data_IF_676376679416
#
_entry.id   IF_676376679416
#
_cell.length_a   1.000
_cell.length_b   1.000
_cell.length_c   1.000
_cell.angle_alpha   90.00
_cell.angle_beta   90.00
_cell.angle_gamma   90.00
#
_symmetry.space_group_name_H-M   'P 1'
#
loop_
_entity.id
_entity.type
_entity.pdbx_description
1 polymer ?
#
# COMPACT_ATOMS: atom_id res chain seq x y z
N UNK A 1 15.93 -19.89 6.68
CA UNK A 1 15.48 -18.70 7.80
C UNK A 1 14.58 -19.87 8.21
N UNK A 2 14.24 -19.32 9.58
CA UNK A 2 12.79 -19.84 10.34
C UNK A 2 11.95 -18.21 10.59
N UNK A 3 10.66 -18.22 10.53
CA UNK A 3 9.46 -17.07 10.17
C UNK A 3 8.95 -17.35 11.59
N UNK A 4 8.62 -16.25 12.37
CA UNK A 4 6.97 -16.52 13.19
C UNK A 4 5.79 -16.75 12.78
N UNK A 5 4.72 -17.23 13.18
CA UNK A 5 3.35 -17.52 12.13
C UNK A 5 2.60 -16.26 12.10
N UNK A 6 3.09 -15.29 12.51
CA UNK A 6 2.29 -13.86 12.87
C UNK A 6 3.10 -12.52 11.43
N UNK A 7 4.06 -13.42 10.93
CA UNK A 7 4.77 -12.79 9.73
C UNK A 7 4.12 -13.27 8.13
N UNK A 8 3.43 -12.76 7.50
CA UNK A 8 3.26 -12.47 6.00
C UNK A 8 4.42 -12.80 5.04
N UNK A 9 5.11 -13.86 4.79
CA UNK A 9 6.16 -13.77 3.28
C UNK A 9 5.48 -13.83 2.19
N UNK A 10 5.87 -12.91 1.60
CA UNK A 10 5.53 -13.09 0.07
C UNK A 10 7.16 -12.57 -0.46
N UNK A 11 6.73 -13.77 -1.30
CA UNK A 11 8.37 -14.68 -2.39
C UNK A 11 8.30 -13.92 -3.47
N UNK A 12 8.54 -12.69 -4.28
CA UNK A 12 8.25 -11.97 -5.23
C UNK A 12 10.10 -11.62 -5.62
N UNK A 13 10.11 -12.32 -7.09
CA UNK A 13 11.37 -11.56 -7.69
C UNK A 13 11.66 -10.52 -8.27
N UNK A 14 10.83 -9.14 -8.04
CA UNK A 14 10.22 -8.54 -9.35
C UNK A 14 9.98 -6.90 -8.23
N UNK A 15 10.18 -5.64 -8.90
CA UNK A 15 9.90 -4.73 -7.61
C UNK A 15 9.00 -4.14 -7.99
N UNK A 16 8.24 -4.77 -9.16
CA UNK A 16 6.76 -4.54 -9.94
C UNK A 16 5.95 -5.01 -8.60
N UNK A 17 5.65 -5.85 -8.14
CA UNK A 17 5.09 -6.25 -7.38
C UNK A 17 5.49 -5.54 -5.46
N UNK A 18 6.42 -5.22 -5.52
CA UNK A 18 7.16 -4.58 -4.32
C UNK A 18 6.40 -3.15 -4.70
N UNK A 19 6.13 -2.43 -5.24
CA UNK A 19 5.67 -1.37 -5.58
C UNK A 19 4.36 -1.04 -5.40
N UNK A 20 3.80 -2.49 -5.89
CA UNK A 20 2.31 -2.53 -5.81
C UNK A 20 2.23 -2.90 -4.02
N UNK A 21 2.61 -3.30 -3.64
CA UNK A 21 2.63 -3.51 -2.45
C UNK A 21 2.83 -2.73 -1.12
N UNK A 22 3.94 -1.74 -1.59
CA UNK A 22 4.15 -0.60 -0.65
C UNK A 22 3.54 0.38 -1.19
N UNK A 23 2.79 0.32 -2.07
CA UNK A 23 2.03 1.43 -1.99
C UNK A 23 1.15 2.07 -1.05
N UNK A 24 0.57 3.29 -1.35
CA UNK A 24 -0.65 3.92 -0.42
C UNK A 24 -1.32 3.18 -0.40
N UNK A 25 -1.99 2.84 -2.39
CA UNK A 25 -3.15 2.01 -2.81
C UNK A 25 -3.36 0.77 -2.32
N UNK A 26 -2.33 0.07 -2.08
CA UNK A 26 -2.28 -1.43 -1.15
C UNK A 26 -2.84 -1.27 0.80
N UNK A 27 -2.01 -0.26 1.36
CA UNK A 27 -2.21 0.26 2.33
C UNK A 27 -3.58 0.74 2.72
N UNK A 28 -4.23 1.72 1.69
CA UNK A 28 -5.38 1.79 1.80
C UNK A 28 -6.40 0.28 1.88
N UNK A 29 -6.49 -0.35 1.31
CA UNK A 29 -7.13 -1.68 1.08
C UNK A 29 -6.75 -2.51 2.11
N UNK A 30 -5.36 -2.86 2.72
CA UNK A 30 -4.97 -3.37 3.26
C UNK A 30 -5.82 -3.30 5.26
N UNK A 31 -5.39 -1.37 4.65
CA UNK A 31 -6.57 -1.33 6.38
C UNK A 31 -7.88 -1.52 6.17
N UNK A 32 -8.37 -1.46 5.26
CA UNK A 32 -9.98 -1.38 5.35
C UNK A 32 -10.71 -2.49 5.31
N UNK A 33 -9.94 -3.96 4.60
CA UNK A 33 -10.62 -5.43 4.34
C UNK A 33 -9.36 -6.01 5.85
N UNK A 34 -8.84 -5.62 6.30
CA UNK A 34 -7.65 -5.97 7.06
C UNK A 34 -8.13 -6.37 8.65
N UNK A 35 -8.25 -7.21 9.65
CA UNK A 35 -8.14 -7.00 10.84
C UNK A 35 -7.77 -5.94 11.47
N UNK A 36 -8.61 -5.34 12.65
CA UNK A 36 -7.76 -4.77 14.03
C UNK A 36 -7.04 -5.60 15.01
N UNK A 37 -6.44 -5.83 15.35
CA UNK A 37 -5.83 -5.84 16.90
C UNK A 37 -5.76 -4.95 17.94
N UNK A 38 -6.85 -4.06 18.62
CA UNK A 38 -6.66 -2.62 19.27
C UNK A 38 -6.48 -1.98 17.51
N UNK A 39 -5.25 -1.02 18.07
CA UNK A 39 -5.09 -0.13 16.96
C UNK A 39 -4.45 -0.50 16.39
N UNK A 40 -3.79 -1.95 16.00
CA UNK A 40 -3.18 -1.95 15.62
C UNK A 40 -3.45 -2.80 14.19
N UNK A 41 -2.88 -2.76 12.79
CA UNK A 41 -3.36 -3.59 11.76
C UNK A 41 -2.60 -4.77 11.90
N UNK A 42 -3.91 -5.93 11.16
CA UNK A 42 -3.18 -6.88 11.29
C UNK A 42 -3.01 -7.37 9.97
N UNK A 43 -2.18 -7.48 9.37
CA UNK A 43 -2.22 -7.97 7.70
C UNK A 43 -2.30 -9.16 8.05
N UNK A 44 -3.96 -10.34 7.40
CA UNK A 44 -4.43 -11.53 6.70
C UNK A 44 -4.06 -11.62 5.26
N UNK A 45 -3.53 -13.11 4.66
CA UNK A 45 -2.94 -12.56 3.43
C UNK A 45 -4.37 -12.97 2.63
N UNK A 46 -5.46 -13.41 3.13
CA UNK A 46 -6.71 -14.39 2.70
C UNK A 46 -7.91 -12.58 2.57
N UNK A 47 -7.29 -11.66 3.20
CA UNK A 47 -8.04 -10.73 3.34
C UNK A 47 -7.48 -9.66 2.61
N UNK A 48 -6.32 -9.21 2.95
CA UNK A 48 -5.54 -8.31 2.17
C UNK A 48 -4.96 -8.21 0.91
N UNK A 49 -4.43 -9.60 0.66
CA UNK A 49 -3.22 -9.57 -0.69
C UNK A 49 -4.36 -10.59 -1.75
N UNK A 50 -5.14 -11.38 -1.47
CA UNK A 50 -5.78 -12.62 -2.30
C UNK A 50 -7.06 -11.83 -2.50
N UNK A 51 -7.52 -11.22 -2.37
CA UNK A 51 -8.81 -10.21 -2.73
C UNK A 51 -8.31 -8.80 -2.95
N UNK A 52 -7.10 -8.34 -3.43
CA UNK A 52 -6.29 -7.00 -3.95
C UNK A 52 -7.11 -7.16 -5.38
N UNK A 53 -7.24 -6.33 -6.10
CA UNK A 53 -7.63 -6.16 -7.39
C UNK A 53 -6.39 -5.67 -7.74
N UNK A 54 -5.58 -6.21 -8.07
CA UNK A 54 -3.76 -5.83 -8.81
C UNK A 54 -4.10 -5.31 -10.39
N UNK A 55 -3.55 -4.28 -10.28
CA UNK A 55 -3.45 -3.71 -12.03
C UNK A 55 -3.19 -4.83 -12.71
N UNK A 56 -3.91 -4.14 -14.02
CA UNK A 56 -3.20 -5.05 -15.36
C UNK A 56 -1.93 -4.11 -15.78
N UNK A 57 -0.42 -4.82 -15.83
CA UNK A 57 0.98 -4.45 -15.90
C UNK A 57 0.52 -4.48 -17.65
N UNK A 58 1.35 -3.45 -18.13
CA UNK A 58 1.23 -3.42 -19.84
C UNK A 58 3.27 -3.64 -19.50
N UNK A 59 3.61 -3.59 -20.75
CA UNK A 59 5.27 -3.69 -20.46
C UNK A 59 6.01 -2.24 -19.89
N UNK A 60 5.39 -1.42 -20.42
CA UNK A 60 6.00 0.21 -20.14
C UNK A 60 5.72 0.38 -18.58
N UNK A 61 4.37 -0.23 -18.46
CA UNK A 61 4.06 -0.04 -16.90
C UNK A 61 4.87 -0.69 -15.78
N UNK A 62 5.00 -1.85 -16.11
CA UNK A 62 5.51 -3.01 -15.42
C UNK A 62 6.86 -2.16 -15.00
N UNK A 63 7.79 -1.98 -16.51
CA UNK A 63 9.24 -1.63 -16.09
C UNK A 63 9.14 -0.39 -15.52
N UNK A 64 8.43 0.70 -15.65
CA UNK A 64 8.49 1.64 -14.41
C UNK A 64 8.25 1.55 -13.36
N UNK A 65 7.07 0.56 -13.12
CA UNK A 65 7.05 0.16 -11.38
C UNK A 65 8.44 -0.77 -10.90
N UNK A 66 9.47 -1.23 -11.72
CA UNK A 66 10.17 -2.03 -11.32
C UNK A 66 11.57 -1.04 -10.99
N UNK A 67 11.46 0.26 -12.37
CA UNK A 67 12.87 0.97 -11.88
C UNK A 67 12.85 1.93 -10.33
N UNK A 68 11.05 2.38 -10.12
CA UNK A 68 10.63 3.00 -8.84
C UNK A 68 10.72 2.18 -7.55
N UNK A 69 10.27 1.08 -7.67
CA UNK A 69 10.69 0.01 -6.61
C UNK A 69 11.89 -0.33 -6.22
N UNK A 70 12.61 -0.51 -7.02
CA UNK A 70 14.44 -0.65 -6.98
C UNK A 70 14.65 0.96 -6.40
N UNK A 71 14.78 1.42 -6.88
CA UNK A 71 15.24 2.83 -6.41
C UNK A 71 14.44 3.29 -4.97
N UNK A 72 13.43 2.71 -4.33
CA UNK A 72 13.12 3.05 -3.09
C UNK A 72 13.18 1.83 -2.33
N UNK A 73 13.47 1.08 -2.73
CA UNK A 73 14.23 -0.16 -1.64
C UNK A 73 15.60 -0.10 -1.42
N UNK A 74 16.36 0.21 -2.63
CA UNK A 74 17.38 0.24 -2.33
C UNK A 74 17.90 1.82 -1.66
N UNK A 75 17.12 3.15 -2.20
CA UNK A 75 17.37 4.13 -0.90
C UNK A 75 17.10 3.66 0.69
N UNK A 76 16.16 3.48 0.60
CA UNK A 76 15.57 3.06 1.86
C UNK A 76 16.24 2.26 2.89
N UNK A 77 17.01 0.85 1.82
CA UNK A 77 17.79 -0.01 2.59
C UNK A 77 19.03 0.87 3.15
N UNK A 78 19.54 1.42 1.98
CA UNK A 78 20.86 2.64 2.15
C UNK A 78 20.73 3.23 3.58
N UNK A 79 19.74 4.60 3.17
CA UNK A 79 19.46 5.23 4.35
C UNK A 79 19.03 4.66 5.84
N UNK A 80 18.79 2.81 5.89
CA UNK A 80 18.23 3.13 7.21
C UNK A 80 19.66 2.35 7.72
N UNK A 81 20.76 1.78 6.88
CA UNK A 81 22.13 1.44 7.29
C UNK A 81 23.46 2.15 7.69
N UNK A 82 23.40 3.75 6.85
CA UNK A 82 23.99 4.88 7.26
C UNK A 82 23.38 5.71 8.29
N UNK A 83 22.31 5.41 8.45
CA UNK A 83 21.68 6.25 9.76
C UNK A 83 21.80 5.44 10.98
N UNK A 84 21.86 4.18 10.94
CA UNK A 84 21.83 2.50 11.40
C UNK A 84 20.28 2.82 12.29
N UNK A 85 19.87 2.49 11.70
CA UNK A 85 17.89 2.69 12.05
C UNK A 85 17.15 1.49 11.47
N UNK A 86 16.14 1.44 12.37
CA UNK A 86 15.26 0.04 11.97
C UNK A 86 13.98 0.66 11.16
N UNK A 87 13.35 0.01 10.70
CA UNK A 87 12.20 0.23 9.85
C UNK A 87 11.12 1.16 10.69
N UNK A 88 11.01 0.84 11.96
CA UNK A 88 10.31 1.76 12.82
C UNK A 88 10.53 2.65 13.33
N UNK A 89 11.84 3.21 13.40
CA UNK A 89 12.52 4.33 13.56
C UNK A 89 12.71 5.35 12.45
N UNK A 90 12.75 4.23 10.79
CA UNK A 90 12.42 5.34 9.91
C UNK A 90 11.20 5.57 9.60
N UNK A 91 10.42 4.77 9.47
CA UNK A 91 8.89 5.44 9.67
C UNK A 91 8.45 6.55 10.47
N UNK A 92 8.65 6.27 12.12
CA UNK A 92 8.59 7.35 13.04
C UNK A 92 8.92 9.06 12.40
N UNK A 93 10.15 8.70 11.73
CA UNK A 93 10.82 10.13 10.98
C UNK A 93 9.78 10.35 9.84
N UNK A 94 9.50 9.22 9.01
CA UNK A 94 8.80 9.50 7.77
C UNK A 94 7.40 10.36 7.93
N UNK A 95 6.84 9.99 8.96
CA UNK A 95 5.61 10.63 9.56
C UNK A 95 5.57 11.34 10.32
N UNK A 96 7.19 12.03 10.85
CA UNK A 96 6.84 13.33 11.61
C UNK A 96 6.69 15.02 11.06
N UNK A 97 5.90 15.65 11.00
CA UNK A 97 5.84 17.22 10.31
C UNK A 97 7.03 17.97 10.59
N UNK A 98 7.76 17.34 11.67
CA UNK A 98 8.72 18.48 12.36
C UNK A 98 10.12 17.98 11.58
N UNK A 99 10.25 16.80 10.74
CA UNK A 99 11.33 16.00 10.32
C UNK A 99 11.66 17.14 8.58
N UNK A 100 13.23 17.61 8.83
CA UNK A 100 13.84 18.30 7.56
C UNK A 100 14.93 17.48 7.03
N UNK A 101 15.42 16.82 7.80
CA UNK A 101 16.35 15.56 7.22
C UNK A 101 16.19 15.62 5.71
N UNK A 102 17.02 16.13 4.44
CA UNK A 102 16.71 15.73 3.19
C UNK A 102 16.52 14.39 2.61
N UNK A 103 16.73 13.19 3.29
CA UNK A 103 16.91 11.75 3.03
C UNK A 103 15.36 11.88 3.18
N UNK A 104 14.85 11.77 4.54
CA UNK A 104 14.31 11.49 4.85
C UNK A 104 12.92 12.42 3.44
N UNK A 105 12.92 13.28 3.47
CA UNK A 105 11.96 14.36 2.47
C UNK A 105 12.50 13.69 1.49
N UNK A 106 13.36 13.01 0.93
CA UNK A 106 13.46 12.30 -0.52
C UNK A 106 12.78 10.92 -0.52
N UNK A 107 12.88 10.33 0.79
CA UNK A 107 12.19 8.95 0.99
C UNK A 107 10.51 9.42 0.44
N UNK A 108 10.37 10.31 0.90
CA UNK A 108 8.70 10.73 0.72
C UNK A 108 8.20 10.96 -0.72
N UNK A 109 9.57 11.66 -1.53
CA UNK A 109 9.18 11.73 -2.78
C UNK A 109 9.36 10.78 -3.90
N UNK A 110 10.06 9.82 -3.11
CA UNK A 110 10.38 8.05 -4.14
C UNK A 110 8.88 7.52 -4.06
N UNK A 111 8.18 7.67 -2.69
CA UNK A 111 7.28 6.99 -2.24
C UNK A 111 5.89 7.79 -3.18
N UNK A 112 6.27 8.84 -3.65
CA UNK A 112 5.32 10.03 -4.11
C UNK A 112 5.15 9.19 -5.38
N UNK A 113 6.67 8.92 -5.82
CA UNK A 113 6.44 8.79 -7.51
C UNK A 113 6.53 6.78 -7.62
N UNK A 114 6.42 5.97 -6.52
CA UNK A 114 5.88 4.64 -6.81
C UNK A 114 4.07 5.09 -6.71
N UNK A 115 3.52 5.87 -5.76
CA UNK A 115 2.32 5.80 -5.67
C UNK A 115 1.90 6.10 -7.07
N UNK A 116 2.50 7.19 -7.95
CA UNK A 116 2.20 7.76 -9.09
C UNK A 116 1.96 6.46 -10.08
N UNK A 117 3.07 6.06 -10.21
CA UNK A 117 3.54 4.48 -10.86
C UNK A 117 2.29 3.46 -11.01
N UNK A 118 1.70 3.09 -9.63
CA UNK A 118 0.67 2.28 -9.13
C UNK A 118 -0.77 2.86 -9.90
N UNK A 119 -0.78 3.80 -9.32
CA UNK A 119 -1.90 4.96 -10.20
C UNK A 119 -2.21 4.62 -11.54
N UNK A 120 -0.94 5.26 -12.23
CA UNK A 120 -0.90 5.31 -13.44
C UNK A 120 -1.25 3.87 -14.50
N UNK A 121 -0.62 2.19 -13.18
CA UNK A 121 -1.04 1.37 -13.89
C UNK A 121 -2.54 0.73 -13.49
N UNK A 122 -2.90 1.44 -12.99
CA UNK A 122 -4.46 1.16 -12.88
C UNK A 122 -5.27 2.11 -14.16
N UNK A 123 -4.32 3.04 -14.78
CA UNK A 123 -4.63 4.33 -15.78
C UNK A 123 -6.21 5.43 -15.29
N UNK A 124 -5.22 5.27 -13.79
CA UNK A 124 -5.85 6.41 -12.91
C UNK A 124 -4.92 7.53 -12.42
N UNK A 125 -4.62 8.15 -13.89
CA UNK A 125 -4.08 9.11 -14.28
C UNK A 125 -4.72 10.49 -13.18
N UNK A 126 -5.64 10.81 -13.31
CA UNK A 126 -6.63 11.80 -12.35
C UNK A 126 -6.25 11.90 -10.66
N UNK A 127 -5.55 11.19 -10.30
CA UNK A 127 -6.07 11.35 -8.69
C UNK A 127 -4.22 11.49 -8.32
N UNK A 128 -4.65 12.68 -7.54
CA UNK A 128 -3.51 13.55 -6.68
C UNK A 128 -2.70 12.74 -6.05
N UNK A 129 -1.13 12.62 -6.17
CA UNK A 129 -0.36 12.12 -5.02
C UNK A 129 -0.18 12.87 -3.80
N UNK A 130 -0.49 13.88 -3.60
CA UNK A 130 -0.10 14.87 -2.50
C UNK A 130 -0.03 14.53 -1.55
N UNK A 131 0.37 14.26 -0.22
CA UNK A 131 -0.05 13.92 1.23
C UNK A 131 0.63 15.28 1.92
N UNK A 132 -0.37 14.94 3.11
CA UNK A 132 -0.49 15.71 4.19
C UNK A 132 -0.29 15.29 5.63
N UNK A 133 0.19 15.94 6.38
CA UNK A 133 0.07 15.56 7.95
C UNK A 133 -0.88 15.49 8.64
N UNK A 134 -1.89 14.44 8.47
CA UNK A 134 -2.77 13.79 9.08
C UNK A 134 -2.62 13.18 10.69
N UNK A 135 -3.81 13.49 11.44
CA UNK A 135 -3.97 12.49 12.36
C UNK A 135 -4.65 11.15 12.32
N UNK A 136 -3.71 10.56 12.78
CA UNK A 136 -3.86 9.03 12.52
C UNK A 136 -5.32 8.93 12.72
N UNK A 137 -6.43 8.29 12.16
CA UNK A 137 -7.66 7.93 12.24
C UNK A 137 -8.17 7.60 13.60
N UNK A 138 -7.27 6.82 14.49
CA UNK A 138 -7.42 6.22 15.42
C UNK A 138 -6.85 6.26 17.11
N UNK A 139 -6.77 7.75 17.31
CA UNK A 139 -6.57 8.85 18.36
C UNK A 139 -7.39 10.05 18.73
N UNK A 140 -9.26 10.00 18.73
CA UNK A 140 -9.76 10.39 19.41
C UNK A 140 -9.38 10.41 21.10
N UNK A 141 -7.86 10.75 21.13
CA UNK A 141 -7.78 11.30 22.58
C UNK A 141 -7.98 12.84 23.11
N UNK A 142 -9.44 12.53 23.26
CA UNK A 142 -9.60 14.08 24.33
C UNK A 142 -9.90 14.48 25.67
N UNK A 143 -8.47 13.57 25.90
CA UNK A 143 -7.83 14.01 27.12
C UNK A 143 -6.32 13.62 27.38
N UNK A 144 -6.12 15.36 26.73
CA UNK A 144 -5.01 16.06 27.47
C UNK A 144 -3.84 15.51 27.31
N UNK A 145 -3.29 14.73 26.69
CA UNK A 145 -2.14 13.65 26.79
C UNK A 145 -0.65 14.71 26.50
N UNK A 146 0.29 14.54 27.35
CA UNK A 146 1.38 15.12 26.58
C UNK A 146 2.33 14.41 25.99
N UNK A 147 1.66 13.43 24.89
CA UNK A 147 2.20 12.61 24.09
C UNK A 147 2.11 13.65 22.61
N UNK A 148 3.36 13.34 21.68
CA UNK A 148 3.25 13.92 20.68
C UNK A 148 2.14 13.11 19.65
N UNK A 149 1.09 14.02 18.86
CA UNK A 149 0.19 13.70 17.92
C UNK A 149 0.39 12.57 17.22
N UNK A 150 0.01 11.82 16.78
CA UNK A 150 0.38 10.42 16.10
C UNK A 150 -0.11 10.94 14.46
N UNK A 151 1.01 12.07 14.21
CA UNK A 151 0.57 12.46 12.51
C UNK A 151 0.92 11.33 12.01
N UNK A 152 0.59 11.22 11.04
CA UNK A 152 0.42 10.60 9.84
C UNK A 152 0.69 10.82 8.11
N UNK A 153 1.77 10.71 7.65
CA UNK A 153 2.10 11.41 6.54
C UNK A 153 1.61 10.49 5.00
N UNK A 154 0.18 10.87 5.22
CA UNK A 154 -0.75 10.08 4.10
C UNK A 154 -1.67 11.13 3.41
N UNK A 155 -2.50 10.47 2.16
CA UNK A 155 -3.00 11.00 1.28
C UNK A 155 -4.65 11.71 2.27
N UNK A 156 -4.92 12.94 1.71
CA UNK A 156 -6.13 13.52 2.10
C UNK A 156 -7.39 12.84 2.36
N UNK A 157 -8.19 12.75 3.11
CA UNK A 157 -9.24 11.55 3.01
C UNK A 157 -10.12 11.64 2.11
N UNK A 158 -10.41 13.10 1.34
CA UNK A 158 -10.99 12.67 -0.26
C UNK A 158 -10.29 11.95 -1.20
N UNK A 159 -8.94 12.03 -1.26
CA UNK A 159 -8.16 11.37 -1.96
C UNK A 159 -8.09 9.90 -1.99
N UNK A 160 -8.22 9.33 -0.19
CA UNK A 160 -8.12 8.02 0.30
C UNK A 160 -9.35 7.53 -0.57
N UNK A 161 -10.54 8.26 -0.06
CA UNK A 161 -11.75 7.33 -0.52
C UNK A 161 -12.46 7.29 -1.77
N UNK A 162 -11.75 8.04 -2.95
CA UNK A 162 -12.06 7.90 -4.31
C UNK A 162 -10.97 6.72 -4.32
N UNK A 163 -10.00 6.68 -4.41
CA UNK A 163 -9.27 4.95 -4.65
C UNK A 163 -9.57 4.30 -3.96
N UNK A 164 -10.50 4.01 -2.44
CA UNK A 164 -10.90 3.28 -2.20
C UNK A 164 -12.05 2.50 -2.56
N UNK A 165 -13.11 3.55 -2.95
CA UNK A 165 -13.90 3.55 -3.71
C UNK A 165 -13.88 2.84 -5.18
N UNK A 166 -12.79 3.16 -5.80
CA UNK A 166 -12.74 2.53 -7.31
C UNK A 166 -12.29 1.04 -7.07
N UNK A 167 -10.55 1.09 -6.13
CA UNK A 167 -10.51 -0.14 -5.70
C UNK A 167 -12.01 -1.60 -5.58
N UNK A 168 -12.64 -0.78 -4.74
CA UNK A 168 -14.33 -2.03 -4.10
C UNK A 168 -14.36 -2.11 -5.74
N UNK A 169 -15.11 -1.52 -6.54
CA UNK A 169 -15.91 -1.22 -7.71
C UNK A 169 -15.57 -2.15 -8.92
N UNK A 170 -13.71 -2.04 -8.19
CA UNK A 170 -12.85 -2.92 -9.48
C UNK A 170 -12.92 -4.44 -9.41
N UNK A 171 -12.41 -4.64 -7.60
CA UNK A 171 -12.78 -5.63 -6.85
C UNK A 171 -14.09 -6.52 -7.19
N UNK A 172 -15.18 -5.92 -7.32
CA UNK A 172 -16.53 -6.35 -7.49
C UNK A 172 -16.57 -6.73 -8.76
N UNK A 173 -16.64 -6.17 -9.93
CA UNK A 173 -16.58 -6.52 -11.25
C UNK A 173 -15.74 -7.56 -11.39
N UNK A 174 -14.59 -7.85 -10.74
CA UNK A 174 -13.65 -8.77 -11.18
C UNK A 174 -14.47 -9.90 -10.97
N UNK A 175 -14.88 -10.04 -9.17
CA UNK A 175 -15.62 -11.46 -8.71
C UNK A 175 -16.72 -11.90 -9.63
N UNK A 176 -17.87 -10.83 -10.43
CA UNK A 176 -18.71 -10.61 -10.74
C UNK A 176 -18.65 -11.75 -12.23
N UNK A 177 -17.29 -11.00 -13.10
CA UNK A 177 -16.54 -11.82 -14.04
C UNK A 177 -16.45 -13.34 -13.55
N UNK A 178 -15.64 -13.58 -12.60
CA UNK A 178 -15.20 -14.69 -12.09
C UNK A 178 -16.08 -15.75 -11.91
N UNK A 179 -17.41 -15.44 -10.57
CA UNK A 179 -18.64 -15.85 -11.02
C UNK A 179 -19.55 -16.09 -12.43
N UNK A 180 -19.22 -15.61 -13.31
CA UNK A 180 -19.69 -15.91 -14.52
C UNK A 180 -18.91 -16.70 -15.22
N UNK A 181 -17.63 -17.05 -15.49
CA UNK A 181 -17.07 -17.95 -16.21
C UNK A 181 -17.10 -19.20 -15.23
N UNK A 182 -16.95 -19.38 -13.87
CA UNK A 182 -17.43 -20.50 -12.91
C UNK A 182 -18.18 -21.24 -13.61
N UNK A 183 -19.49 -20.38 -13.91
CA UNK A 183 -20.92 -21.07 -14.04
C UNK A 183 -20.85 -21.24 -15.64
N UNK A 184 -19.96 -20.89 -16.38
CA UNK A 184 -19.73 -21.49 -17.66
C UNK A 184 -19.18 -22.34 -17.78
N UNK A 185 -17.94 -22.97 -17.30
CA UNK A 185 -16.87 -23.89 -16.61
C UNK A 185 -18.03 -25.15 -16.58
N UNK A 186 -18.96 -24.78 -15.03
CA UNK A 186 -19.64 -26.19 -15.03
C UNK A 186 -20.66 -26.35 -15.84
N UNK A 187 -21.40 -25.74 -16.54
CA UNK A 187 -21.96 -25.97 -17.60
C UNK A 187 -21.40 -27.07 -18.77
N UNK A 188 -20.38 -26.63 -19.15
CA UNK A 188 -19.69 -27.44 -20.39
C UNK A 188 -19.16 -28.67 -19.41
N UNK A 189 -18.97 -28.99 -18.18
CA UNK A 189 -18.69 -30.32 -17.35
C UNK A 189 -19.81 -31.26 -17.37
N UNK A 190 -21.35 -30.39 -17.58
CA UNK A 190 -22.32 -31.38 -16.80
C UNK A 190 -23.13 -31.76 -18.43
N UNK A 191 -22.25 -31.68 -19.59
CA UNK A 191 -22.69 -32.14 -20.92
C UNK A 191 -21.97 -33.44 -21.45
N UNK A 192 -21.39 -33.92 -20.65
CA UNK A 192 -20.84 -35.44 -20.98
C UNK A 192 -21.55 -36.65 -20.01
#
# INVERSE_FOLDING_TARGET
MVFANTLAVLAFQNYSTFSILQSRIHENWARFLGSSMKDDLRYTPSDCFETFPFPNLTPDTEERLENFGQEYYEFRAQLMQRNNQGLTETYNRFHDPDETDEDIIHLRELHQQMDRAVLDAYGWTDIPTDCEFLLDYEEDDETGSKRKKPYRYRWPSEVHDEVLARLLELNQARYDEEVRLGKKTQKRGKKT
#
